data_IF_862122323811
#
_entry.id   IF_862122323811
#
_cell.length_a   1.000
_cell.length_b   1.000
_cell.length_c   1.000
_cell.angle_alpha   90.00
_cell.angle_beta   90.00
_cell.angle_gamma   90.00
#
_symmetry.space_group_name_H-M   'P 1'
#
loop_
_entity.id
_entity.type
_entity.pdbx_description
1 polymer ?
#
# COMPACT_ATOMS: atom_id res chain seq x y z
N UNK A 1 -0.30 33.17 3.64
CA UNK A 1 0.68 32.87 4.48
C UNK A 1 1.61 31.77 3.66
N UNK A 2 2.92 31.33 3.58
CA UNK A 2 3.49 30.37 2.87
C UNK A 2 3.73 29.61 4.25
N UNK A 3 2.40 28.14 4.01
CA UNK A 3 2.92 27.28 4.50
C UNK A 3 4.04 26.63 4.80
N UNK A 4 4.56 25.98 5.74
CA UNK A 4 5.74 24.64 5.89
C UNK A 4 5.37 23.66 4.63
N UNK A 5 6.82 23.55 3.94
CA UNK A 5 6.60 22.05 3.18
C UNK A 5 6.18 20.99 4.28
N UNK A 6 5.62 19.92 3.22
CA UNK A 6 5.25 18.85 4.39
C UNK A 6 6.10 18.04 4.51
N UNK A 7 6.15 17.34 5.95
CA UNK A 7 7.15 16.78 6.14
C UNK A 7 6.50 15.39 6.47
N UNK A 8 7.70 14.45 6.58
CA UNK A 8 7.19 12.78 6.94
C UNK A 8 6.88 12.74 8.37
N UNK A 9 5.77 12.04 8.62
CA UNK A 9 5.48 11.50 10.00
C UNK A 9 6.62 10.79 10.31
N UNK A 10 6.51 10.86 12.25
CA UNK A 10 7.44 10.25 12.66
C UNK A 10 7.15 8.30 12.59
N UNK A 11 8.14 7.36 12.81
CA UNK A 11 7.60 6.26 13.19
C UNK A 11 6.27 5.99 14.43
N UNK A 12 6.83 6.87 15.16
CA UNK A 12 5.40 6.41 16.20
C UNK A 12 4.55 7.32 15.48
N UNK A 13 4.19 8.14 15.00
CA UNK A 13 2.83 8.72 14.76
C UNK A 13 2.57 7.55 13.32
N UNK A 14 2.85 7.11 12.60
CA UNK A 14 3.02 5.87 12.14
C UNK A 14 2.10 4.44 12.74
N UNK A 15 2.79 4.07 13.87
CA UNK A 15 2.49 2.91 14.71
C UNK A 15 0.87 3.63 15.42
N UNK A 16 0.59 5.15 15.92
CA UNK A 16 -0.44 5.22 16.62
C UNK A 16 -1.60 5.28 15.59
N UNK A 17 -1.31 5.68 13.73
CA UNK A 17 -2.20 5.98 12.99
C UNK A 17 -2.79 4.02 13.09
N UNK A 18 -1.84 3.26 12.86
CA UNK A 18 -2.15 1.51 12.23
C UNK A 18 -3.31 1.39 14.14
N UNK A 19 -2.87 1.94 14.98
CA UNK A 19 -3.21 1.29 16.31
C UNK A 19 -5.07 2.13 16.00
N UNK A 20 -5.24 3.02 15.39
CA UNK A 20 -6.44 3.75 15.14
C UNK A 20 -6.90 2.97 14.74
N UNK A 21 -6.59 2.06 13.50
CA UNK A 21 -7.17 1.09 11.89
C UNK A 21 -6.90 -0.02 12.29
N UNK A 22 -7.13 -0.31 13.61
CA UNK A 22 -7.49 -1.91 14.13
C UNK A 22 -8.87 -2.52 13.54
N UNK A 23 -9.63 -1.75 13.49
CA UNK A 23 -11.09 -2.07 13.00
C UNK A 23 -11.27 -1.60 11.46
N UNK A 24 -10.22 -1.10 10.65
CA UNK A 24 -10.35 -1.03 9.84
C UNK A 24 -8.82 -1.82 8.87
N UNK A 25 -8.71 -2.71 8.56
CA UNK A 25 -7.26 -3.67 8.01
C UNK A 25 -7.25 -3.81 7.03
N UNK A 26 -8.04 -2.81 5.73
CA UNK A 26 -8.02 -2.27 4.41
C UNK A 26 -7.08 -0.88 4.60
N UNK A 27 -7.73 0.06 4.87
CA UNK A 27 -6.60 1.39 5.08
C UNK A 27 -5.68 0.89 5.67
N UNK A 28 -6.00 0.13 6.88
CA UNK A 28 -4.38 0.18 7.91
C UNK A 28 -2.84 -0.70 7.02
N UNK A 29 -3.42 -1.98 5.75
CA UNK A 29 -2.95 -2.23 4.71
C UNK A 29 -1.95 -1.17 4.02
N UNK A 30 -3.05 -0.23 3.62
CA UNK A 30 -2.68 0.43 2.84
C UNK A 30 -1.19 2.03 3.14
N UNK A 31 -1.91 2.07 4.82
CA UNK A 31 -0.86 2.93 5.62
C UNK A 31 0.68 2.14 5.63
N UNK A 32 0.40 1.10 5.81
CA UNK A 32 1.76 0.31 5.71
C UNK A 32 2.24 0.40 4.57
N UNK A 33 2.04 0.21 3.65
CA UNK A 33 2.62 0.02 2.22
C UNK A 33 3.30 1.24 1.90
N UNK A 34 2.17 2.31 1.69
CA UNK A 34 2.63 4.02 1.80
C UNK A 34 4.05 4.00 2.49
N UNK A 35 3.95 3.59 4.08
CA UNK A 35 5.33 3.99 4.87
C UNK A 35 6.48 3.33 4.88
N UNK A 36 6.46 1.60 4.43
CA UNK A 36 7.75 1.17 4.11
C UNK A 36 7.88 0.82 2.91
N UNK A 37 7.18 1.43 1.69
CA UNK A 37 7.97 0.90 0.61
C UNK A 37 7.43 2.18 -0.05
N UNK A 38 7.00 3.18 0.11
CA UNK A 38 6.63 4.40 -0.48
C UNK A 38 5.38 4.48 -1.36
N UNK A 39 5.05 3.86 -1.68
CA UNK A 39 3.77 3.40 -2.55
C UNK A 39 3.21 4.92 -3.02
N UNK A 40 2.75 5.27 -3.51
CA UNK A 40 1.76 6.78 -3.97
C UNK A 40 0.47 6.01 -3.99
N UNK A 41 -0.14 6.76 -3.77
CA UNK A 41 -1.82 6.26 -3.64
C UNK A 41 -2.27 5.73 -4.72
N UNK A 42 -2.40 6.36 -5.99
CA UNK A 42 -2.52 5.53 -7.07
C UNK A 42 -2.06 4.46 -7.48
N UNK A 43 -1.06 4.41 -6.98
CA UNK A 43 -0.14 2.53 -7.54
C UNK A 43 -0.81 1.56 -6.24
N UNK A 44 -1.01 1.93 -5.21
CA UNK A 44 -1.89 1.17 -4.14
C UNK A 44 -3.13 1.07 -4.69
N UNK A 45 -3.89 2.00 -5.03
CA UNK A 45 -5.45 1.90 -5.43
C UNK A 45 -4.86 1.14 -7.22
N UNK A 46 -4.15 1.01 -7.40
CA UNK A 46 -3.90 -0.23 -8.65
C UNK A 46 -3.13 -1.44 -8.43
N UNK A 47 -3.09 -1.79 -7.55
CA UNK A 47 -2.61 -2.97 -7.15
C UNK A 47 -3.33 -4.28 -7.45
N UNK A 48 -2.45 -5.50 -8.31
CA UNK A 48 -3.03 -6.49 -8.43
C UNK A 48 -2.35 -7.75 -8.07
N UNK A 49 -3.23 -9.05 -7.82
CA UNK A 49 -2.60 -10.02 -7.07
C UNK A 49 -1.07 -10.74 -8.28
N UNK A 50 -1.67 -10.06 -9.36
CA UNK A 50 -0.81 -10.47 -10.85
C UNK A 50 0.96 -9.98 -10.56
N UNK A 51 1.34 -8.71 -9.84
CA UNK A 51 1.80 -8.12 -9.08
C UNK A 51 2.97 -8.46 -7.97
N UNK A 52 2.29 -9.25 -7.07
CA UNK A 52 2.43 -9.66 -5.90
C UNK A 52 3.05 -11.29 -5.76
N UNK A 53 4.27 -11.22 -5.68
CA UNK A 53 4.84 -12.59 -5.08
C UNK A 53 5.78 -12.58 -3.62
N UNK A 54 4.24 -13.68 -3.05
CA UNK A 54 4.47 -13.34 -1.64
C UNK A 54 5.12 -14.40 -1.46
N UNK A 55 5.97 -15.46 -1.97
CA UNK A 55 6.88 -16.42 -1.55
C UNK A 55 8.01 -15.46 -1.55
N UNK A 56 8.63 -14.80 -2.59
CA UNK A 56 9.67 -13.64 -2.49
C UNK A 56 9.81 -12.46 -1.54
N UNK A 57 8.66 -12.27 -1.33
CA UNK A 57 8.33 -10.85 -0.54
C UNK A 57 8.21 -9.82 -1.30
N UNK A 58 7.64 -10.09 -2.59
CA UNK A 58 8.54 -8.56 -3.69
C UNK A 58 6.33 -8.04 -4.11
N UNK A 59 6.61 -6.92 -4.32
CA UNK A 59 5.58 -6.22 -5.06
C UNK A 59 6.10 -5.20 -6.17
N UNK A 60 5.56 -5.75 -7.34
CA UNK A 60 6.16 -4.84 -8.52
C UNK A 60 4.88 -3.54 -8.72
N UNK A 61 5.20 -2.43 -9.07
CA UNK A 61 5.04 -1.17 -9.50
C UNK A 61 4.87 -1.04 -10.62
N UNK A 62 3.63 -1.48 -11.26
CA UNK A 62 3.60 -0.86 -12.58
C UNK A 62 2.71 0.23 -13.72
N UNK A 63 1.23 0.35 -12.66
CA UNK A 63 0.87 0.70 -12.87
C UNK A 63 0.00 1.26 -11.84
N UNK A 64 -0.69 2.16 -11.52
CA UNK A 64 -1.76 3.06 -10.99
C UNK A 64 -2.56 3.86 -11.54
N UNK A 65 -4.07 3.35 -10.64
CA UNK A 65 -5.90 4.08 -10.97
C UNK A 65 -5.34 5.65 -10.65
N UNK A 66 -6.30 6.18 -11.48
CA UNK A 66 -6.61 7.55 -11.76
C UNK A 66 -7.83 7.98 -12.01
N UNK A 67 -9.00 8.25 -11.24
CA UNK A 67 -10.13 8.79 -11.34
C UNK A 67 -10.42 10.31 -11.50
N UNK A 68 -11.30 10.48 -12.81
CA UNK A 68 -11.44 11.37 -13.63
C UNK A 68 -13.09 11.58 -13.85
N UNK A 69 -13.53 13.16 -12.97
CA UNK A 69 -14.80 13.20 -12.38
C UNK A 69 -15.53 13.46 -14.03
N UNK A 70 -16.64 11.90 -14.05
CA UNK A 70 -16.99 12.57 -15.63
C UNK A 70 -16.52 11.35 -16.84
N UNK A 71 -15.13 10.94 -16.87
CA UNK A 71 -14.50 10.03 -17.39
C UNK A 71 -14.22 8.81 -17.14
N UNK A 72 -13.83 8.56 -15.52
CA UNK A 72 -14.41 7.67 -14.56
C UNK A 72 -12.83 7.06 -14.66
N UNK A 73 -12.17 5.51 -13.88
CA UNK A 73 -11.38 5.40 -13.69
C UNK A 73 -10.28 5.12 -15.39
N UNK A 74 -9.09 5.39 -14.87
CA UNK A 74 -7.71 5.22 -16.13
C UNK A 74 -6.89 4.53 -15.52
N UNK A 75 -6.57 3.38 -15.93
CA UNK A 75 -5.13 3.00 -15.73
C UNK A 75 -3.91 4.35 -16.23
N UNK A 76 -2.88 4.22 -15.30
CA UNK A 76 -2.51 5.15 -15.92
C UNK A 76 -0.93 4.54 -15.46
N UNK A 77 0.63 4.58 -16.88
CA UNK A 77 1.87 4.33 -15.86
C UNK A 77 2.24 5.21 -15.30
N UNK A 78 2.95 4.65 -14.65
CA UNK A 78 3.91 5.37 -13.13
C UNK A 78 4.67 6.60 -14.22
N UNK A 79 4.54 7.50 -13.26
CA UNK A 79 5.11 8.87 -13.62
C UNK A 79 6.30 8.52 -14.60
N UNK A 80 6.99 8.28 -14.17
CA UNK A 80 8.45 8.24 -15.16
C UNK A 80 8.48 7.23 -16.54
N UNK A 81 7.41 6.64 -17.14
CA UNK A 81 7.42 5.31 -17.64
C UNK A 81 8.48 4.31 -17.41
N UNK A 82 8.98 4.33 -15.98
CA UNK A 82 9.84 3.15 -15.06
C UNK A 82 8.93 2.22 -14.47
N UNK A 83 9.58 0.91 -14.49
CA UNK A 83 8.59 -0.04 -13.37
C UNK A 83 9.20 0.08 -12.69
N UNK A 84 8.70 0.19 -11.00
CA UNK A 84 9.35 0.38 -9.88
C UNK A 84 9.33 -0.95 -9.18
N UNK A 85 9.83 -1.22 -8.17
CA UNK A 85 10.06 -2.48 -7.87
C UNK A 85 10.20 -2.51 -6.39
N UNK A 86 9.10 -2.48 -5.36
CA UNK A 86 9.13 -2.40 -3.77
C UNK A 86 9.64 -4.19 -3.03
N UNK A 87 10.21 -4.36 -2.19
CA UNK A 87 10.47 -5.14 -1.71
C UNK A 87 9.50 -5.02 -0.39
N UNK A 88 8.88 -6.11 0.24
CA UNK A 88 7.36 -6.28 1.14
C UNK A 88 8.17 -7.35 2.10
N UNK A 89 8.21 -7.26 3.45
CA UNK A 89 8.50 -8.77 4.31
C UNK A 89 7.01 -9.01 4.48
N UNK A 90 7.24 -10.13 4.18
CA UNK A 90 6.09 -11.19 4.71
C UNK A 90 5.36 -11.04 5.61
N UNK A 91 6.23 -10.60 6.69
CA UNK A 91 5.87 -10.12 8.18
C UNK A 91 4.51 -8.95 7.70
N UNK A 92 4.56 -8.17 7.32
CA UNK A 92 4.46 -6.79 6.96
C UNK A 92 3.04 -6.98 6.54
N UNK A 93 2.79 -7.92 5.60
CA UNK A 93 1.33 -8.33 4.97
C UNK A 93 1.01 -9.13 5.94
N UNK A 94 1.02 -10.49 6.05
CA UNK A 94 0.35 -11.34 6.79
C UNK A 94 -0.18 -10.70 8.69
N UNK A 95 0.25 -10.08 9.00
CA UNK A 95 -0.51 -9.92 10.25
C UNK A 95 -1.88 -8.86 9.54
N UNK A 96 -2.06 -8.31 8.66
CA UNK A 96 -3.53 -7.79 8.03
C UNK A 96 -4.00 -8.47 7.18
N UNK A 97 -4.01 -9.68 6.74
CA UNK A 97 -4.33 -10.56 5.89
C UNK A 97 -4.81 -11.76 6.71
N UNK A 98 -4.27 -12.07 7.78
CA UNK A 98 -4.44 -13.58 8.82
C UNK A 98 -5.76 -12.99 9.41
N UNK A 99 -5.77 -11.94 9.35
CA UNK A 99 -7.37 -11.65 10.58
C UNK A 99 -8.52 -11.66 9.80
N UNK A 100 -9.08 -11.92 8.79
CA UNK A 100 -10.38 -11.99 7.94
C UNK A 100 -10.45 -12.84 7.43
N UNK A 101 -9.45 -13.88 6.81
CA UNK A 101 -9.39 -15.38 5.96
C UNK A 101 -9.38 -16.38 6.99
N UNK A 102 -9.93 -16.84 8.01
CA UNK A 102 -10.38 -17.81 8.54
C UNK A 102 -9.56 -19.29 8.90
N UNK A 103 -7.94 -18.88 8.15
CA UNK A 103 -7.19 -20.29 8.28
C UNK A 103 -6.78 -20.44 9.26
N UNK A 104 -7.47 -20.80 10.42
CA UNK A 104 -6.89 -21.65 11.13
C UNK A 104 -6.77 -23.04 10.25
N UNK A 105 -5.36 -23.52 10.39
CA UNK A 105 -5.32 -24.76 9.91
C UNK A 105 -3.27 -24.82 9.44
N UNK A 106 -2.60 -25.00 10.14
CA UNK A 106 -1.81 -25.96 10.20
C UNK A 106 -0.53 -25.42 9.19
N UNK A 107 0.96 -25.05 9.96
CA UNK A 107 2.13 -25.29 10.12
C UNK A 107 2.51 -25.92 11.50
#
# INVERSE_FOLDING_TARGET
ARTEPPHAPSMETVQAHLEILQEDPETALAVRLAATIGLRRNEIAGLRWAHIDLDEGLVSITEGITVTPGQGASVTSTKTGHHGHGVLSIETLATCLFERVGIVGQV
#
